data_IF_502659230826
#
_entry.id   IF_502659230826
#
_cell.length_a   1.000
_cell.length_b   1.000
_cell.length_c   1.000
_cell.angle_alpha   90.00
_cell.angle_beta   90.00
_cell.angle_gamma   90.00
#
_symmetry.space_group_name_H-M   'P 1'
#
loop_
_entity.id
_entity.type
_entity.pdbx_description
1 polymer ?
#
# COMPACT_ATOMS: atom_id res chain seq x y z
N UNK A 1 4.65 -10.93 3.99
CA UNK A 1 5.31 -12.11 3.18
C UNK A 1 4.66 -11.99 1.84
N UNK A 2 5.71 -11.99 0.62
CA UNK A 2 5.18 -12.03 -0.82
C UNK A 2 3.99 -13.72 -0.59
N UNK A 3 3.01 -13.70 -1.67
CA UNK A 3 2.75 -15.13 -1.62
C UNK A 3 3.13 -16.29 -2.02
N UNK A 4 3.18 -17.57 -1.47
CA UNK A 4 3.74 -18.52 -1.60
C UNK A 4 4.00 -19.08 -2.88
N UNK A 5 3.44 -18.52 -3.60
CA UNK A 5 3.00 -19.26 -5.39
C UNK A 5 4.07 -18.46 -6.24
N UNK A 6 5.29 -18.95 -6.41
CA UNK A 6 6.29 -18.04 -7.17
C UNK A 6 5.96 -17.65 -8.36
N UNK A 7 4.71 -17.37 -9.17
CA UNK A 7 4.50 -16.97 -10.06
C UNK A 7 3.61 -15.80 -10.03
N UNK A 8 3.13 -15.56 -9.10
CA UNK A 8 2.66 -14.23 -8.85
C UNK A 8 3.83 -12.88 -8.60
N UNK A 9 3.22 -11.88 -9.56
CA UNK A 9 3.97 -10.68 -9.58
C UNK A 9 3.20 -9.26 -9.63
N UNK A 10 3.63 -8.34 -8.90
CA UNK A 10 3.10 -7.15 -8.98
C UNK A 10 4.32 -6.29 -9.17
N UNK A 11 3.58 -5.25 -10.15
CA UNK A 11 4.56 -4.21 -10.41
C UNK A 11 4.00 -2.67 -10.79
N UNK A 12 4.67 -1.70 -10.44
CA UNK A 12 4.08 -0.14 -10.18
C UNK A 12 5.56 0.32 -11.15
N UNK A 13 4.79 0.48 -12.39
CA UNK A 13 5.54 1.01 -14.02
C UNK A 13 5.59 2.85 -13.62
N UNK A 14 6.44 3.05 -14.23
CA UNK A 14 6.75 4.51 -14.49
C UNK A 14 5.67 5.19 -15.44
N UNK A 15 5.38 4.48 -15.81
CA UNK A 15 3.95 4.97 -16.81
C UNK A 15 2.44 5.14 -16.65
N UNK A 16 2.21 5.61 -15.06
CA UNK A 16 1.22 5.66 -14.65
C UNK A 16 0.09 5.02 -14.54
N UNK A 17 0.34 3.23 -14.39
CA UNK A 17 -0.11 1.91 -14.28
C UNK A 17 1.04 0.75 -13.58
N UNK A 18 0.03 0.25 -12.58
CA UNK A 18 0.67 -0.84 -11.84
C UNK A 18 0.12 -2.38 -13.19
N UNK A 19 0.93 -3.31 -12.32
CA UNK A 19 0.50 -4.70 -13.21
C UNK A 19 0.90 -5.71 -12.56
N UNK A 20 -0.12 -6.80 -12.87
CA UNK A 20 -0.34 -8.19 -12.48
C UNK A 20 -0.19 -9.15 -13.25
N UNK A 21 0.71 -10.19 -12.65
CA UNK A 21 0.94 -11.65 -13.41
C UNK A 21 0.14 -12.90 -12.14
N UNK A 22 -0.11 -14.14 -12.69
CA UNK A 22 0.00 -14.98 -11.97
C UNK A 22 0.80 -16.33 -13.20
N UNK A 23 1.50 -15.94 -13.95
CA UNK A 23 1.91 -16.76 -15.09
C UNK A 23 3.65 -16.81 -14.96
N UNK A 24 3.98 -16.11 -13.93
CA UNK A 24 5.45 -15.54 -13.76
C UNK A 24 5.97 -14.71 -14.44
N UNK A 25 5.14 -13.30 -14.85
CA UNK A 25 5.65 -12.73 -15.80
C UNK A 25 5.15 -12.81 -16.90
N UNK A 26 5.20 -13.86 -17.80
CA UNK A 26 4.84 -13.97 -18.81
C UNK A 26 3.50 -13.11 -20.16
N UNK A 27 2.97 -13.29 -18.83
CA UNK A 27 1.92 -11.65 -19.45
C UNK A 27 1.23 -10.85 -18.29
N UNK A 28 0.95 -10.03 -18.53
CA UNK A 28 0.98 -8.66 -17.51
C UNK A 28 -0.86 -8.44 -17.58
N UNK A 29 -1.24 -8.09 -17.16
CA UNK A 29 -2.96 -7.19 -16.71
C UNK A 29 -2.78 -5.83 -16.08
N UNK A 30 -3.03 -4.88 -16.97
CA UNK A 30 -3.05 -3.54 -16.44
C UNK A 30 -3.97 -3.47 -15.25
N UNK A 31 -3.50 -3.04 -14.42
CA UNK A 31 -4.59 -2.04 -13.41
C UNK A 31 -4.18 -0.32 -13.24
N UNK A 32 -5.18 -0.17 -12.64
CA UNK A 32 -4.81 1.24 -12.31
C UNK A 32 -3.39 1.97 -11.31
N UNK A 33 -3.07 3.19 -11.18
CA UNK A 33 -1.42 2.99 -10.66
C UNK A 33 -1.87 3.17 -9.43
N UNK A 34 -1.20 2.08 -8.26
CA UNK A 34 -0.79 1.79 -7.14
C UNK A 34 0.33 2.53 -6.76
N UNK A 35 0.81 3.42 -5.93
CA UNK A 35 2.01 4.13 -5.55
C UNK A 35 2.92 3.24 -4.66
N UNK A 36 2.15 2.71 -3.87
CA UNK A 36 2.67 1.59 -2.83
C UNK A 36 1.71 0.55 -2.24
N UNK A 37 2.12 -0.05 -2.07
CA UNK A 37 1.25 -1.46 -1.71
C UNK A 37 2.16 -2.65 -0.62
N UNK A 38 1.13 -3.06 0.19
CA UNK A 38 1.79 -4.33 0.83
C UNK A 38 0.79 -5.24 0.81
N UNK A 39 1.06 -6.80 1.12
CA UNK A 39 0.20 -7.77 1.30
C UNK A 39 0.38 -7.92 3.04
N UNK A 40 -1.42 -7.92 2.95
CA UNK A 40 -1.35 -8.47 4.68
C UNK A 40 -0.93 -9.54 4.97
N UNK A 41 -0.13 -9.42 6.21
CA UNK A 41 0.89 -10.94 6.52
C UNK A 41 -0.27 -11.88 7.16
N UNK A 42 -1.54 -11.52 7.76
CA UNK A 42 -1.93 -12.31 8.89
C UNK A 42 -3.00 -12.64 7.39
N UNK A 43 -3.61 -12.45 6.34
CA UNK A 43 -3.86 -13.30 5.55
C UNK A 43 -3.35 -14.33 4.34
N UNK A 44 -3.62 -15.51 4.88
CA UNK A 44 -3.33 -17.12 4.83
C UNK A 44 -3.14 -17.22 3.38
N UNK A 45 -3.85 -16.90 2.76
CA UNK A 45 -4.22 -16.79 1.16
C UNK A 45 -3.80 -15.87 0.58
N UNK A 46 -3.18 -14.81 0.81
CA UNK A 46 -2.10 -13.65 -0.02
C UNK A 46 -2.78 -12.85 -1.19
N UNK A 47 -4.45 -12.81 -0.82
CA UNK A 47 -5.29 -12.06 -1.54
C UNK A 47 -5.41 -10.56 -0.56
N UNK A 48 -5.40 -10.71 0.06
CA UNK A 48 -5.80 -9.15 0.73
C UNK A 48 -4.46 -8.08 0.76
N UNK A 49 -4.84 -6.87 0.09
CA UNK A 49 -3.48 -6.45 -0.22
C UNK A 49 -3.96 -4.36 0.03
N UNK A 50 -3.49 -3.85 0.89
CA UNK A 50 -3.60 -2.57 0.63
C UNK A 50 -1.94 -1.85 -0.10
N UNK A 51 -3.28 -0.82 -0.55
CA UNK A 51 -1.83 0.39 -1.21
C UNK A 51 -2.40 1.87 -1.12
N UNK A 52 -1.49 2.50 -1.63
CA UNK A 52 -1.97 3.91 -2.10
C UNK A 52 -1.73 4.68 -3.28
N UNK A 53 -2.85 5.07 -3.62
CA UNK A 53 -2.96 5.77 -5.58
C UNK A 53 -2.38 7.34 -5.16
N UNK A 54 -2.81 7.84 -6.03
CA UNK A 54 -2.62 9.40 -6.12
C UNK A 54 -3.46 10.11 -5.28
N UNK A 55 -4.80 9.85 -4.21
CA UNK A 55 -5.83 10.38 -3.69
C UNK A 55 -6.21 9.65 -2.76
N UNK A 56 -6.13 8.10 -3.03
CA UNK A 56 -6.54 7.45 -1.77
C UNK A 56 -6.00 6.12 -1.47
N UNK A 57 -6.34 5.95 -0.27
CA UNK A 57 -6.32 4.26 0.01
C UNK A 57 -7.22 3.49 -0.28
N UNK A 58 -6.26 2.34 -1.25
CA UNK A 58 -7.12 1.62 -1.81
C UNK A 58 -6.69 -0.23 -1.31
N UNK A 59 -7.46 -0.77 -1.28
CA UNK A 59 -7.86 -2.20 -0.86
C UNK A 59 -8.52 -3.43 -1.79
N UNK A 60 -7.51 -4.81 -2.14
CA UNK A 60 -7.96 -5.40 -2.91
C UNK A 60 -7.68 -7.14 -2.10
N UNK A 61 -8.76 -7.38 -2.48
CA UNK A 61 -9.30 -8.66 -2.00
C UNK A 61 -9.55 -9.99 -2.96
N UNK A 62 -8.34 -9.97 -3.98
CA UNK A 62 -8.29 -11.00 -4.59
C UNK A 62 -6.93 -10.72 -5.53
N UNK A 63 -5.70 -11.04 -5.02
CA UNK A 63 -4.81 -10.30 -5.21
C UNK A 63 -4.57 -9.26 -6.22
N UNK A 64 -4.78 -7.89 -5.92
CA UNK A 64 -4.16 -6.73 -6.30
C UNK A 64 -4.99 -7.23 -7.87
N UNK A 65 -5.97 -7.92 -8.09
CA UNK A 65 -6.84 -7.63 -9.64
C UNK A 65 -7.71 -6.65 -9.80
N UNK A 66 -8.10 -6.96 -8.62
CA UNK A 66 -9.26 -5.31 -8.53
C UNK A 66 -9.06 -4.80 -7.39
N UNK A 67 -9.22 -3.26 -7.21
CA UNK A 67 -8.87 -2.19 -6.27
C UNK A 67 -10.16 -0.94 -5.76
N UNK A 68 -10.21 -1.51 -4.77
CA UNK A 68 -11.75 -0.71 -4.33
C UNK A 68 -10.95 0.83 -3.17
N UNK A 69 -11.63 1.74 -3.56
CA UNK A 69 -11.12 2.52 -2.99
C UNK A 69 -11.74 2.18 -0.73
N UNK A 70 -10.73 2.81 -0.38
CA UNK A 70 -11.09 1.91 1.10
C UNK A 70 -11.10 3.32 2.22
N UNK A 71 -9.96 4.42 1.88
CA UNK A 71 -10.27 5.74 2.49
C UNK A 71 -10.13 6.79 1.70
N UNK A 72 -10.01 7.99 1.76
CA UNK A 72 -8.70 9.00 1.31
C UNK A 72 -7.38 9.21 1.43
N UNK A 73 -6.73 9.35 0.54
CA UNK A 73 -4.91 9.62 1.22
C UNK A 73 -5.05 10.59 2.43
N UNK A 74 -4.08 10.29 3.48
CA UNK A 74 -3.93 11.39 4.85
C UNK A 74 -3.03 12.74 4.05
N UNK A 75 -3.97 13.94 4.31
CA UNK A 75 -3.52 15.03 3.67
C UNK A 75 -2.26 15.54 4.39
N UNK A 76 -1.40 14.79 4.72
CA UNK A 76 0.37 14.41 4.99
C UNK A 76 0.73 14.24 3.84
N UNK A 77 0.03 13.21 2.87
CA UNK A 77 0.84 12.80 1.67
C UNK A 77 -0.01 13.33 0.33
N UNK A 78 0.23 13.28 -0.92
CA UNK A 78 0.46 13.81 -2.49
C UNK A 78 0.84 13.43 -3.26
N UNK A 79 0.41 12.92 -4.38
CA UNK A 79 1.35 12.67 -5.78
C UNK A 79 2.90 13.55 -6.04
N UNK A 80 2.45 14.87 -5.43
CA UNK A 80 3.26 16.10 -6.39
C UNK A 80 4.49 16.28 -5.10
N UNK A 81 4.24 16.38 -4.00
CA UNK A 81 4.53 16.88 -2.80
C UNK A 81 5.14 16.45 -2.05
N UNK A 82 4.51 15.41 -1.27
CA UNK A 82 4.95 14.01 -0.76
C UNK A 82 4.76 13.08 -0.91
N UNK A 83 5.09 12.07 -1.78
CA UNK A 83 3.90 10.98 -2.15
C UNK A 83 4.52 9.84 -0.98
N UNK A 84 3.18 8.67 -1.05
CA UNK A 84 3.78 7.67 0.09
C UNK A 84 4.85 6.82 -0.51
N UNK A 85 6.11 6.41 0.29
CA UNK A 85 7.12 5.78 -0.09
C UNK A 85 7.32 3.84 0.57
N UNK A 86 6.03 4.36 1.43
CA UNK A 86 6.03 2.34 1.75
C UNK A 86 4.66 2.13 2.54
N UNK A 87 4.25 0.99 2.61
CA UNK A 87 3.22 0.82 3.28
C UNK A 87 4.05 -0.39 3.87
N UNK A 88 3.59 -0.76 5.52
CA UNK A 88 3.32 -1.98 6.28
C UNK A 88 2.33 -2.84 7.24
N UNK A 89 1.94 -3.23 7.35
CA UNK A 89 1.07 -4.17 8.67
C UNK A 89 2.05 -4.16 9.56
N UNK A 90 2.05 -4.26 10.51
CA UNK A 90 2.16 -4.60 12.04
C UNK A 90 2.46 -6.41 11.70
N UNK A 91 3.20 -7.33 12.34
CA UNK A 91 3.21 -8.63 12.11
C UNK A 91 2.28 -8.99 13.71
N UNK A 92 2.09 -8.52 14.23
CA UNK A 92 1.35 -9.06 15.92
C UNK A 92 0.01 -8.31 15.84
N UNK A 93 -0.34 -7.67 15.07
CA UNK A 93 -1.74 -6.98 15.08
C UNK A 93 -1.99 -6.52 13.68
N UNK A 94 -3.23 -7.58 13.11
CA UNK A 94 -4.17 -7.08 12.00
C UNK A 94 -4.70 -6.04 11.64
N UNK A 95 -4.94 -5.24 12.88
CA UNK A 95 -5.42 -4.44 12.66
C UNK A 95 -4.31 -2.83 12.61
N UNK A 96 -3.24 -3.06 12.99
CA UNK A 96 -2.60 -1.74 12.63
C UNK A 96 -1.49 -2.01 11.38
N UNK A 97 -1.65 -0.47 10.80
CA UNK A 97 -0.87 -0.20 9.35
C UNK A 97 -0.02 1.07 9.38
N UNK A 98 0.81 1.35 8.81
CA UNK A 98 1.85 2.01 8.69
C UNK A 98 2.04 2.47 7.27
N UNK A 99 1.77 3.64 6.98
CA UNK A 99 2.29 4.45 6.00
C UNK A 99 3.38 5.58 5.78
N UNK A 100 4.53 5.17 5.09
CA UNK A 100 5.49 6.42 5.38
C UNK A 100 5.81 6.89 4.18
N UNK A 101 6.44 8.36 4.48
CA UNK A 101 6.83 9.13 3.45
C UNK A 101 8.21 10.01 3.46
N UNK A 102 8.32 10.99 2.42
CA UNK A 102 9.35 12.07 2.53
C UNK A 102 9.48 12.91 3.71
N UNK A 103 10.53 13.51 4.59
CA UNK A 103 10.23 14.47 5.88
C UNK A 103 10.32 13.85 6.99
N UNK A 104 10.01 12.81 6.97
CA UNK A 104 9.81 11.75 8.18
C UNK A 104 8.63 11.47 8.64
N UNK A 105 7.92 11.59 7.48
CA UNK A 105 6.25 11.67 7.87
C UNK A 105 5.66 9.92 7.77
N UNK A 106 5.33 9.70 8.92
CA UNK A 106 4.71 8.20 9.45
C UNK A 106 3.52 8.71 10.18
N UNK A 107 2.47 7.80 9.47
CA UNK A 107 1.30 7.51 10.07
C UNK A 107 0.77 6.30 10.21
N UNK A 108 0.20 6.42 11.26
CA UNK A 108 -0.65 4.93 11.61
C UNK A 108 -1.58 4.97 11.76
N UNK A 109 -2.58 3.75 11.01
CA UNK A 109 -3.71 3.11 11.03
C UNK A 109 -4.03 2.07 12.40
N UNK A 110 -5.17 1.77 13.04
CA UNK A 110 -5.54 1.17 14.03
C UNK A 110 -6.43 0.02 13.90
N UNK A 111 -7.03 0.44 12.85
CA UNK A 111 -8.76 -0.06 11.79
C UNK A 111 -8.00 -0.81 10.65
N UNK A 112 -6.75 -1.25 9.96
CA UNK A 112 -6.61 -1.60 8.93
C UNK A 112 -6.21 -0.61 7.49
N UNK A 113 -6.73 0.86 7.67
CA UNK A 113 -6.32 1.01 6.97
C UNK A 113 -7.25 2.62 6.32
N UNK A 114 -8.65 2.27 7.78
CA UNK A 114 -9.71 3.09 7.05
C UNK A 114 -9.67 4.49 7.95
N UNK A 115 -8.64 4.72 8.82
CA UNK A 115 -8.21 5.72 9.41
C UNK A 115 -7.04 5.94 9.78
N UNK A 116 -6.22 7.43 9.88
CA UNK A 116 -4.85 7.86 10.16
C UNK A 116 -4.47 8.02 10.87
N UNK A 117 -3.70 8.47 11.69
CA UNK A 117 -3.26 9.40 12.49
C UNK A 117 -1.56 9.66 12.59
N UNK A 118 -1.36 10.60 12.28
CA UNK A 118 0.37 11.03 12.20
C UNK A 118 1.16 10.86 13.33
N UNK A 119 2.17 9.89 13.20
CA UNK A 119 2.80 9.44 14.45
C UNK A 119 4.55 10.16 14.66
N UNK A 120 5.01 10.73 12.85
CA UNK A 120 6.04 11.32 13.05
C UNK A 120 5.98 12.14 12.52
N UNK A 121 6.77 13.32 12.24
CA UNK A 121 7.35 14.25 11.26
C UNK A 121 8.66 15.33 11.59
N UNK A 122 9.19 15.57 10.55
CA UNK A 122 10.74 16.56 11.27
C UNK A 122 10.22 17.48 11.38
N UNK A 123 9.00 18.02 12.05
CA UNK A 123 8.63 18.98 13.24
C UNK A 123 8.62 18.97 14.21
N UNK A 124 8.12 17.20 14.43
CA UNK A 124 8.29 16.92 15.55
C UNK A 124 9.32 16.14 16.38
N UNK A 125 10.62 16.22 15.67
CA UNK A 125 11.80 15.70 15.86
C UNK A 125 12.57 16.15 17.02
N UNK A 126 12.72 15.16 17.92
CA UNK A 126 13.29 15.82 18.96
C UNK A 126 15.16 16.84 18.22
N UNK A 127 15.36 17.45 19.31
CA UNK A 127 16.74 18.42 18.67
C UNK A 127 17.73 17.41 19.30
#
# INVERSE_FOLDING_TARGET
MAPRNGMRVFATASSNASYWSDDGGVTFHRVQRIAVFAFDPHDGAGRHLLGANDDAIVESRDDGRTWNRKAALPAAFSRQGNPPSQLAWSRTNARQVFLSGPRATVLASADGGATWRQILSAERLPP
#
